data_IF_113237485741
#
_entry.id   IF_113237485741
#
_cell.length_a   1.000
_cell.length_b   1.000
_cell.length_c   1.000
_cell.angle_alpha   90.00
_cell.angle_beta   90.00
_cell.angle_gamma   90.00
#
_symmetry.space_group_name_H-M   'P 1'
#
loop_
_entity.id
_entity.type
_entity.pdbx_description
1 polymer ?
#
# COMPACT_ATOMS: atom_id res chain seq x y z
N UNK A 1 16.43 20.01 19.48
CA UNK A 1 16.89 19.18 18.58
C UNK A 1 18.03 19.28 17.78
N UNK A 2 17.90 19.92 16.47
CA UNK A 2 18.62 20.28 15.77
C UNK A 2 20.23 20.84 16.64
N UNK A 3 19.92 21.96 17.13
CA UNK A 3 21.43 22.74 18.33
C UNK A 3 22.02 21.63 19.11
N UNK A 4 20.99 20.25 19.69
CA UNK A 4 21.58 19.10 20.38
C UNK A 4 22.30 18.16 19.76
N UNK A 5 22.01 17.92 18.55
CA UNK A 5 21.83 16.52 17.77
C UNK A 5 23.12 16.50 16.47
N UNK A 6 23.08 17.70 15.26
CA UNK A 6 23.68 18.46 14.50
C UNK A 6 24.93 17.54 14.01
N UNK A 7 25.54 18.37 14.96
CA UNK A 7 26.86 18.15 14.94
C UNK A 7 27.25 16.94 16.16
N UNK A 8 26.84 16.86 17.24
CA UNK A 8 27.00 15.59 18.00
C UNK A 8 26.36 15.04 18.42
N UNK A 9 27.02 13.40 18.14
CA UNK A 9 26.25 12.36 18.47
C UNK A 9 25.62 11.91 19.56
N UNK A 10 26.36 12.94 21.11
CA UNK A 10 26.20 12.35 22.19
C UNK A 10 25.59 13.79 22.92
N UNK A 11 24.54 14.58 22.08
CA UNK A 11 23.54 15.55 22.57
C UNK A 11 22.26 15.30 22.70
N UNK A 12 22.07 13.88 22.13
CA UNK A 12 20.86 13.66 22.45
C UNK A 12 20.05 13.21 23.41
N UNK A 13 20.76 12.52 24.28
CA UNK A 13 20.60 12.15 25.73
C UNK A 13 20.02 13.20 26.81
N UNK A 14 20.72 14.91 26.56
CA UNK A 14 19.86 15.67 27.15
C UNK A 14 18.72 15.87 26.63
N UNK A 15 18.04 15.30 25.24
CA UNK A 15 16.83 15.62 25.34
C UNK A 15 15.76 14.61 25.94
N UNK A 16 16.28 13.34 26.36
CA UNK A 16 15.13 12.45 26.94
C UNK A 16 14.43 12.59 28.07
N UNK A 17 14.61 13.75 28.91
CA UNK A 17 14.37 13.91 29.69
C UNK A 17 12.58 15.21 29.23
N UNK A 18 13.29 15.65 28.50
CA UNK A 18 12.32 16.39 27.95
C UNK A 18 11.06 15.53 26.95
N UNK A 19 11.52 14.71 26.35
CA UNK A 19 10.97 13.55 25.47
C UNK A 19 9.97 12.96 26.39
N UNK A 20 10.62 12.11 27.30
CA UNK A 20 9.88 11.41 28.46
C UNK A 20 8.70 12.60 28.92
N UNK A 21 8.96 13.41 29.68
CA UNK A 21 8.29 14.62 30.32
C UNK A 21 6.89 14.78 29.33
N UNK A 22 7.17 15.09 28.14
CA UNK A 22 6.45 15.35 26.94
C UNK A 22 5.04 14.00 26.60
N UNK A 23 5.78 13.06 26.28
CA UNK A 23 5.02 11.64 26.24
C UNK A 23 4.23 11.31 27.36
N UNK A 24 4.45 11.53 28.64
CA UNK A 24 3.99 11.30 30.07
C UNK A 24 2.67 12.28 30.02
N UNK A 25 2.83 13.53 29.72
CA UNK A 25 1.69 14.48 30.02
C UNK A 25 0.90 14.16 28.70
N UNK A 26 1.66 13.73 27.22
CA UNK A 26 0.44 13.64 26.32
C UNK A 26 -0.33 11.85 26.19
N UNK A 27 0.21 11.34 26.88
CA UNK A 27 -0.17 9.79 27.48
C UNK A 27 -1.92 9.55 27.26
N UNK A 28 -2.67 10.20 27.72
CA UNK A 28 -4.00 10.27 28.15
C UNK A 28 -4.45 10.26 26.29
N UNK A 29 -3.85 11.33 25.59
CA UNK A 29 -4.45 11.55 24.06
C UNK A 29 -4.06 10.42 23.36
N UNK A 30 -2.76 9.72 23.20
CA UNK A 30 -1.99 8.40 22.19
C UNK A 30 -3.04 7.60 22.80
N UNK A 31 -3.77 7.10 23.67
CA UNK A 31 -4.16 5.99 24.37
C UNK A 31 -4.77 5.73 22.70
N UNK A 32 -5.70 6.56 22.21
CA UNK A 32 -6.56 6.33 20.77
C UNK A 32 -6.16 6.49 19.92
N UNK A 33 -4.43 6.94 19.68
CA UNK A 33 -3.94 7.69 18.74
C UNK A 33 -2.90 6.97 17.76
N UNK A 34 -2.25 7.08 16.35
CA UNK A 34 -1.43 6.48 15.98
C UNK A 34 -0.67 7.78 16.26
N UNK A 35 1.23 7.11 16.96
CA UNK A 35 1.87 8.10 17.32
C UNK A 35 2.87 7.70 16.48
N UNK A 36 3.65 8.69 15.56
CA UNK A 36 4.78 8.57 14.80
C UNK A 36 5.50 9.60 15.17
N UNK A 37 6.86 8.79 15.12
CA UNK A 37 8.16 10.07 15.46
C UNK A 37 9.05 9.56 14.68
N UNK A 38 9.47 10.47 13.82
CA UNK A 38 10.44 10.78 12.59
C UNK A 38 11.90 11.54 12.83
N UNK A 39 12.25 11.24 12.41
CA UNK A 39 13.20 12.07 11.98
C UNK A 39 13.75 12.32 10.69
N UNK A 40 13.73 13.63 9.74
CA UNK A 40 14.00 13.28 8.65
C UNK A 40 15.30 13.45 7.80
N UNK A 41 16.20 12.72 8.74
CA UNK A 41 17.63 12.59 8.24
C UNK A 41 18.41 12.02 9.51
N UNK A 42 19.57 11.11 9.23
CA UNK A 42 20.40 10.31 10.02
C UNK A 42 21.34 11.99 10.61
N UNK A 43 22.37 11.52 11.23
CA UNK A 43 23.85 12.48 11.60
C UNK A 43 24.56 12.89 10.33
N UNK A 44 23.81 13.94 9.69
CA UNK A 44 24.48 14.27 8.61
C UNK A 44 25.72 15.26 8.78
N UNK A 45 25.90 16.42 10.02
CA UNK A 45 27.32 17.13 9.93
C UNK A 45 27.76 16.63 11.18
N UNK A 46 28.90 17.29 11.52
CA UNK A 46 29.76 16.78 12.26
C UNK A 46 31.29 15.97 12.05
N UNK A 47 32.55 15.33 12.39
CA UNK A 47 33.00 14.60 12.26
C UNK A 47 32.78 12.90 11.85
N UNK A 48 31.73 12.65 12.53
CA UNK A 48 31.22 11.46 12.52
C UNK A 48 30.87 10.98 11.13
N UNK A 49 29.89 12.15 10.07
CA UNK A 49 29.66 11.96 8.74
C UNK A 49 30.57 11.76 8.01
N UNK A 50 32.00 12.07 8.11
CA UNK A 50 32.83 11.81 7.27
C UNK A 50 33.49 10.15 7.04
N UNK A 51 32.72 9.22 8.14
CA UNK A 51 33.24 7.53 8.25
C UNK A 51 31.99 7.07 7.34
N UNK A 52 32.39 5.86 6.90
CA UNK A 52 31.53 5.30 6.20
C UNK A 52 30.14 4.71 6.63
N UNK A 53 30.05 4.45 7.58
CA UNK A 53 28.69 4.62 9.09
C UNK A 53 28.14 5.41 8.83
N UNK A 54 28.83 7.14 8.65
CA UNK A 54 28.11 7.83 9.07
C UNK A 54 27.18 8.36 8.13
N UNK A 55 27.93 7.86 6.77
CA UNK A 55 27.33 8.45 5.24
C UNK A 55 26.21 7.60 4.84
N UNK A 56 26.23 6.07 5.67
CA UNK A 56 25.21 5.59 5.43
C UNK A 56 24.05 5.84 6.56
N UNK A 57 24.08 6.24 7.91
CA UNK A 57 23.58 6.70 8.73
C UNK A 57 22.77 7.72 7.94
N UNK A 58 23.54 8.75 7.58
CA UNK A 58 22.90 9.99 6.83
C UNK A 58 21.43 10.22 6.29
N UNK A 59 21.36 8.62 5.41
CA UNK A 59 20.72 8.41 4.94
C UNK A 59 19.42 7.48 5.69
N UNK A 60 19.65 7.19 6.66
CA UNK A 60 18.72 6.31 7.50
C UNK A 60 18.08 6.74 8.79
N UNK A 61 16.99 7.58 8.41
CA UNK A 61 16.29 8.44 8.87
C UNK A 61 15.48 7.60 10.78
N UNK A 62 15.46 7.86 11.36
CA UNK A 62 14.80 7.12 12.88
C UNK A 62 13.24 7.12 12.54
N UNK A 63 13.00 6.33 13.11
CA UNK A 63 11.44 6.24 12.63
C UNK A 63 10.67 5.50 13.80
N UNK A 64 9.92 5.69 14.56
CA UNK A 64 9.18 5.11 15.71
C UNK A 64 7.77 5.05 15.49
N UNK A 65 6.80 4.05 15.37
CA UNK A 65 5.67 3.81 15.55
C UNK A 65 4.92 3.26 16.41
N UNK A 66 3.89 4.34 17.14
CA UNK A 66 3.42 3.33 17.99
C UNK A 66 1.85 3.51 18.09
N UNK A 67 0.98 1.88 17.95
CA UNK A 67 -0.34 1.98 17.45
C UNK A 67 -1.49 2.30 18.75
N UNK A 68 -2.33 2.77 18.26
CA UNK A 68 -3.88 2.79 19.63
C UNK A 68 -3.85 1.69 20.30
N UNK A 69 -3.92 1.86 21.23
CA UNK A 69 -3.46 1.00 22.74
C UNK A 69 -4.80 -0.58 22.36
N UNK A 70 -6.44 -0.35 21.63
CA UNK A 70 -7.20 -1.15 21.40
C UNK A 70 -6.53 -2.27 20.03
N UNK A 71 -5.61 -1.23 19.30
CA UNK A 71 -5.15 -2.16 17.97
C UNK A 71 -3.85 -2.97 18.42
N UNK A 72 -3.47 -2.87 19.42
CA UNK A 72 -2.24 -3.56 20.15
C UNK A 72 -2.64 -5.06 20.24
N UNK A 73 -3.71 -5.35 20.84
CA UNK A 73 -4.65 -6.65 20.74
C UNK A 73 -4.67 -7.37 19.39
N UNK A 74 -4.20 -6.69 18.27
CA UNK A 74 -4.74 -7.75 17.19
C UNK A 74 -3.28 -8.23 16.76
N UNK A 75 -2.83 -9.51 16.95
CA UNK A 75 -1.74 -10.10 16.68
C UNK A 75 -1.61 -10.26 15.45
N UNK A 76 -2.44 -10.69 14.52
CA UNK A 76 -1.70 -10.14 12.77
C UNK A 76 -1.44 -8.45 12.43
N UNK A 77 -1.79 -7.59 13.17
CA UNK A 77 -1.23 -6.25 13.06
C UNK A 77 -0.15 -6.54 13.65
N UNK A 78 0.46 -6.64 15.22
CA UNK A 78 1.59 -6.41 15.77
C UNK A 78 2.52 -7.66 14.58
N UNK A 79 2.02 -8.55 14.25
CA UNK A 79 3.16 -9.48 13.57
C UNK A 79 3.99 -8.36 12.04
N UNK A 80 2.63 -7.58 11.51
CA UNK A 80 2.83 -6.95 10.52
C UNK A 80 4.05 -6.04 10.68
N UNK A 81 3.99 -5.22 11.30
CA UNK A 81 4.55 -4.11 12.65
C UNK A 81 5.97 -4.75 12.96
N UNK A 82 5.93 -5.80 13.18
CA UNK A 82 6.84 -6.54 13.64
C UNK A 82 8.30 -6.59 12.61
N UNK A 83 7.65 -7.00 11.48
CA UNK A 83 8.02 -7.49 10.15
C UNK A 83 8.85 -6.37 9.50
N UNK A 84 7.81 -5.27 9.57
CA UNK A 84 7.80 -4.14 8.60
C UNK A 84 9.15 -3.11 9.61
N UNK A 85 9.32 -3.33 10.97
CA UNK A 85 10.80 -3.03 11.48
C UNK A 85 11.75 -3.30 11.19
N UNK A 86 11.74 -4.72 10.38
CA UNK A 86 12.88 -5.01 10.34
C UNK A 86 13.40 -5.03 8.65
N UNK A 87 12.42 -4.59 8.12
CA UNK A 87 12.76 -3.97 7.10
C UNK A 87 13.15 -2.72 6.31
N UNK A 88 13.39 -2.44 5.27
CA UNK A 88 13.94 -0.57 4.57
C UNK A 88 12.38 -0.56 4.45
N UNK A 89 12.14 0.76 5.02
CA UNK A 89 11.18 1.78 4.49
C UNK A 89 11.24 2.94 4.42
N UNK A 90 10.69 3.16 2.91
CA UNK A 90 10.78 4.77 2.95
C UNK A 90 9.84 5.83 3.32
N UNK A 91 10.09 6.79 3.10
CA UNK A 91 8.91 8.12 3.29
C UNK A 91 7.95 7.57 2.55
N UNK A 92 7.61 7.00 1.67
CA UNK A 92 6.69 6.85 0.74
C UNK A 92 5.54 6.13 0.97
N UNK A 93 6.22 4.97 2.04
CA UNK A 93 5.48 3.53 2.78
C UNK A 93 4.71 4.57 4.11
N UNK A 94 5.59 5.50 4.25
CA UNK A 94 5.26 6.36 5.93
C UNK A 94 3.79 7.13 4.96
N UNK A 95 4.03 7.53 4.13
CA UNK A 95 2.87 8.73 3.68
C UNK A 95 1.64 7.55 2.93
N UNK A 96 1.67 6.62 2.50
CA UNK A 96 1.14 5.28 2.16
C UNK A 96 0.25 4.80 2.99
N UNK A 97 1.26 4.63 4.33
CA UNK A 97 0.24 4.29 5.80
C UNK A 97 -0.73 5.80 6.54
N UNK A 98 0.20 6.78 6.24
CA UNK A 98 -0.63 7.88 6.95
C UNK A 98 -2.14 8.19 5.87
N UNK A 99 -1.97 7.83 4.33
CA UNK A 99 -3.22 7.87 3.74
C UNK A 99 -3.85 6.82 4.24
N UNK A 100 -3.65 5.75 4.54
CA UNK A 100 -5.00 4.43 4.23
C UNK A 100 -5.42 4.72 5.79
N UNK A 101 -4.30 5.27 6.83
CA UNK A 101 -4.83 5.44 8.35
C UNK A 101 -6.13 6.95 8.19
N UNK A 102 -5.80 8.04 7.28
CA UNK A 102 -6.91 8.92 6.77
C UNK A 102 -8.32 8.28 6.49
N UNK A 103 -7.91 7.64 5.17
CA UNK A 103 -9.37 7.27 4.73
C UNK A 103 -9.57 6.69 5.06
N UNK A 104 -9.68 5.07 6.31
CA UNK A 104 -10.35 4.81 7.48
C UNK A 104 -11.12 5.82 8.46
N UNK A 105 -11.03 7.22 8.37
CA UNK A 105 -11.32 7.90 9.48
C UNK A 105 -12.15 8.78 8.94
N UNK A 106 -11.83 9.25 7.35
CA UNK A 106 -12.56 10.15 6.36
C UNK A 106 -14.00 9.44 5.60
N UNK A 107 -13.71 8.01 5.55
CA UNK A 107 -14.93 7.37 5.22
C UNK A 107 -15.50 6.80 6.46
N UNK A 108 -16.74 7.54 6.91
CA UNK A 108 -17.73 6.94 7.90
C UNK A 108 -18.43 5.60 7.06
N UNK A 109 -18.26 4.76 6.41
CA UNK A 109 -18.77 4.12 5.68
C UNK A 109 -18.33 2.77 6.17
N UNK A 110 -18.83 1.58 6.10
CA UNK A 110 -18.53 0.58 6.79
C UNK A 110 -18.33 -0.42 5.46
N UNK A 111 -17.06 -0.92 5.52
CA UNK A 111 -16.82 -2.09 4.06
C UNK A 111 -17.35 -3.31 4.82
N UNK A 112 -18.47 -3.81 3.76
CA UNK A 112 -19.24 -4.81 4.10
C UNK A 112 -18.58 -6.15 3.29
N UNK A 113 -18.50 -7.33 4.09
CA UNK A 113 -17.46 -8.38 3.05
C UNK A 113 -19.15 -9.33 2.59
N UNK A 114 -19.08 -9.05 1.13
CA UNK A 114 -19.89 -9.89 0.38
C UNK A 114 -19.44 -11.30 -0.14
N UNK A 115 -20.53 -11.71 0.40
CA UNK A 115 -20.46 -13.44 0.18
C UNK A 115 -20.86 -14.57 -1.39
N UNK A 116 -21.04 -13.57 -2.23
CA UNK A 116 -21.89 -14.00 -3.62
C UNK A 116 -20.61 -14.55 -3.74
N UNK A 117 -20.65 -15.56 -4.55
CA UNK A 117 -19.65 -15.75 -5.40
C UNK A 117 -18.84 -15.37 -7.12
N UNK A 118 -20.43 -15.54 -7.59
CA UNK A 118 -21.06 -15.22 -8.84
C UNK A 118 -20.88 -13.48 -8.63
N UNK A 119 -20.87 -12.80 -8.17
CA UNK A 119 -20.58 -11.57 -7.93
C UNK A 119 -19.30 -11.00 -7.88
N UNK A 120 -18.87 -11.70 -7.10
CA UNK A 120 -17.43 -11.63 -6.74
C UNK A 120 -16.17 -12.38 -7.69
N UNK A 121 -16.69 -13.25 -8.61
CA UNK A 121 -16.63 -13.34 -9.33
C UNK A 121 -16.70 -12.88 -11.25
N UNK A 122 -17.45 -12.47 -11.30
CA UNK A 122 -18.22 -11.63 -12.38
C UNK A 122 -17.08 -10.25 -12.15
N UNK A 123 -17.21 -9.61 -11.53
CA UNK A 123 -16.16 -8.25 -10.96
C UNK A 123 -15.03 -8.56 -11.12
N UNK A 124 -14.34 -9.20 -10.96
CA UNK A 124 -13.29 -10.28 -10.78
C UNK A 124 -12.61 -10.09 -12.22
N UNK A 125 -13.65 -10.52 -13.49
CA UNK A 125 -13.56 -11.37 -14.36
C UNK A 125 -13.21 -9.36 -15.14
N UNK A 126 -14.69 -8.51 -15.07
CA UNK A 126 -14.33 -7.63 -15.34
C UNK A 126 -13.31 -6.83 -15.06
N UNK A 127 -12.59 -6.59 -13.62
CA UNK A 127 -11.48 -5.88 -13.24
C UNK A 127 -10.24 -6.69 -14.08
N UNK A 128 -9.96 -7.93 -14.29
CA UNK A 128 -9.30 -7.79 -15.31
C UNK A 128 -8.90 -7.99 -17.20
N UNK A 129 -10.42 -7.75 -16.81
CA UNK A 129 -10.12 -6.90 -18.80
C UNK A 129 -9.80 -5.70 -18.88
N UNK A 130 -9.93 -5.16 -17.46
CA UNK A 130 -9.98 -3.33 -17.59
C UNK A 130 -8.30 -3.67 -17.73
N UNK A 131 -7.83 -4.17 -16.41
CA UNK A 131 -6.49 -4.59 -16.53
C UNK A 131 -5.85 -4.65 -17.77
N UNK A 132 -5.79 -5.48 -18.45
CA UNK A 132 -5.47 -5.72 -19.76
C UNK A 132 -5.59 -4.19 -20.63
N UNK A 133 -6.77 -3.80 -20.62
CA UNK A 133 -6.97 -3.07 -21.66
C UNK A 133 -5.96 -1.74 -21.31
N UNK A 134 -5.53 -1.32 -20.00
CA UNK A 134 -4.99 -0.39 -19.69
C UNK A 134 -3.57 -0.63 -20.27
N UNK A 135 -2.97 -2.26 -20.14
CA UNK A 135 -1.38 -2.53 -20.66
C UNK A 135 -1.94 -2.30 -21.94
N UNK A 136 -2.93 -2.72 -22.95
CA UNK A 136 -2.83 -2.96 -23.95
C UNK A 136 -3.01 -1.46 -24.54
N UNK A 137 -3.70 -0.05 -23.95
CA UNK A 137 -3.91 1.21 -24.03
C UNK A 137 -2.75 1.69 -24.32
N UNK A 138 -1.45 1.42 -23.36
CA UNK A 138 -0.08 1.43 -23.40
C UNK A 138 0.75 1.34 -24.25
N UNK A 139 0.50 0.39 -25.17
CA UNK A 139 1.36 -0.18 -26.27
C UNK A 139 2.35 -1.49 -25.56
N UNK A 140 1.97 -2.08 -23.98
CA UNK A 140 2.90 -3.32 -23.88
C UNK A 140 2.43 -4.09 -23.82
N UNK A 141 1.13 -5.01 -24.84
CA UNK A 141 0.80 -5.99 -25.45
C UNK A 141 1.85 -7.00 -26.17
N UNK A 142 2.22 -6.31 -26.45
CA UNK A 142 3.66 -7.24 -27.43
C UNK A 142 4.57 -8.00 -25.79
N UNK A 143 4.97 -6.80 -24.80
CA UNK A 143 5.97 -7.37 -23.18
C UNK A 143 5.11 -8.05 -22.46
N UNK A 144 3.95 -7.77 -22.43
CA UNK A 144 3.54 -8.26 -21.29
C UNK A 144 2.08 -9.43 -21.93
N UNK A 145 2.10 -10.61 -20.95
CA UNK A 145 1.05 -11.43 -21.04
C UNK A 145 -0.28 -11.10 -21.19
N UNK A 146 -1.24 -11.59 -21.62
CA UNK A 146 -3.01 -11.55 -20.83
C UNK A 146 -2.55 -11.92 -20.11
N UNK A 147 -3.86 -11.52 -18.65
CA UNK A 147 -3.86 -11.79 -17.52
C UNK A 147 -5.12 -12.74 -17.88
N UNK A 148 -5.50 -13.26 -16.74
CA UNK A 148 -6.46 -13.79 -16.17
C UNK A 148 -6.95 -13.86 -14.71
N UNK A 149 -8.10 -14.15 -14.22
CA UNK A 149 -8.50 -14.22 -12.66
C UNK A 149 -7.64 -15.60 -12.57
N UNK A 150 -7.25 -16.13 -10.94
CA UNK A 150 -7.30 -17.37 -10.80
C UNK A 150 -8.37 -17.69 -9.74
N UNK A 151 -9.00 -18.52 -10.18
CA UNK A 151 -10.38 -19.38 -10.03
C UNK A 151 -10.14 -20.03 -8.83
N UNK A 152 -8.94 -20.40 -8.62
CA UNK A 152 -8.71 -21.21 -7.71
C UNK A 152 -7.88 -20.44 -6.36
N UNK A 153 -7.96 -19.47 -6.48
CA UNK A 153 -7.68 -18.34 -5.47
C UNK A 153 -9.01 -17.63 -4.75
N UNK A 154 -8.54 -17.29 -4.01
CA UNK A 154 -9.89 -16.31 -2.62
C UNK A 154 -10.13 -14.91 -3.51
N UNK A 155 -11.07 -14.67 -3.71
CA UNK A 155 -11.76 -13.20 -3.98
C UNK A 155 -12.29 -12.60 -3.17
N UNK A 156 -12.01 -11.42 -3.01
CA UNK A 156 -12.29 -11.29 -1.86
C UNK A 156 -13.15 -9.51 -2.02
N UNK A 157 -14.26 -9.46 -2.00
CA UNK A 157 -15.20 -8.33 -1.96
C UNK A 157 -15.81 -7.50 -0.90
N UNK A 158 -15.56 -5.84 -1.07
CA UNK A 158 -16.00 -5.20 0.04
C UNK A 158 -16.77 -4.29 -0.56
N UNK A 159 -18.25 -4.04 -0.17
CA UNK A 159 -19.09 -3.35 -0.50
C UNK A 159 -18.75 -2.26 0.82
N UNK A 160 -18.74 -0.94 0.18
CA UNK A 160 -18.71 0.29 0.41
C UNK A 160 -20.12 1.39 1.34
N UNK A 161 -20.31 0.67 1.95
CA UNK A 161 -21.78 1.42 2.59
C UNK A 161 -21.83 2.46 3.72
N UNK A 162 -22.28 3.85 2.77
CA UNK A 162 -21.91 4.86 3.95
C UNK A 162 -23.67 5.06 4.84
N UNK A 163 -23.01 5.22 5.75
CA UNK A 163 -24.10 4.85 7.32
C UNK A 163 -25.09 6.07 7.49
N UNK A 164 -25.14 7.07 6.38
CA UNK A 164 -26.36 8.22 6.46
C UNK A 164 -27.30 8.28 5.18
N UNK A 165 -27.41 6.87 4.13
CA UNK A 165 -27.99 7.22 3.23
C UNK A 165 -29.73 5.93 4.02
N UNK A 166 -31.02 6.26 4.28
CA UNK A 166 -31.46 5.89 4.77
C UNK A 166 -32.42 4.97 4.06
N UNK A 167 -32.14 3.32 4.49
CA UNK A 167 -32.41 2.33 3.53
C UNK A 167 -33.91 1.90 2.95
N UNK A 168 -34.36 3.13 2.56
CA UNK A 168 -36.06 3.05 2.02
C UNK A 168 -35.30 3.25 0.62
N UNK A 169 -34.66 2.98 -0.03
CA UNK A 169 -34.42 2.78 -1.87
C UNK A 169 -33.08 2.34 -2.18
N UNK A 170 -32.78 1.32 -1.48
CA UNK A 170 -31.69 0.89 -1.45
C UNK A 170 -31.08 -0.50 -2.91
N UNK A 171 -31.99 -0.62 -3.59
CA UNK A 171 -32.14 -1.28 -5.15
C UNK A 171 -31.51 -0.35 -6.23
N UNK A 172 -32.11 0.47 -6.17
CA UNK A 172 -31.44 1.68 -7.63
C UNK A 172 -30.13 2.38 -7.03
N UNK A 173 -29.67 2.34 -6.95
CA UNK A 173 -28.90 3.61 -5.74
C UNK A 173 -27.12 2.29 -6.76
N UNK A 174 -26.16 3.45 -6.97
CA UNK A 174 -24.77 2.88 -7.86
C UNK A 174 -24.24 2.11 -6.27
N UNK A 175 -23.40 1.09 -6.52
CA UNK A 175 -23.09 0.37 -5.09
C UNK A 175 -21.54 0.37 -5.55
N UNK A 176 -20.79 0.94 -4.15
CA UNK A 176 -19.43 0.72 -4.60
C UNK A 176 -18.87 -0.50 -3.80
N UNK A 177 -17.68 -1.01 -4.48
CA UNK A 177 -17.04 -1.98 -3.80
C UNK A 177 -15.45 -1.57 -4.02
N UNK A 178 -14.52 -2.23 -2.97
CA UNK A 178 -13.27 -2.36 -3.56
C UNK A 178 -13.11 -4.10 -3.60
N UNK A 179 -12.58 -4.73 -4.85
CA UNK A 179 -12.46 -6.17 -4.91
C UNK A 179 -10.84 -6.10 -4.68
N UNK A 180 -10.43 -7.49 -4.31
CA UNK A 180 -9.15 -8.40 -4.60
C UNK A 180 -8.63 -9.23 -5.16
N UNK A 181 -8.42 -10.00 -6.04
CA UNK A 181 -8.09 -10.71 -6.48
C UNK A 181 -6.59 -11.60 -6.81
N UNK A 182 -6.72 -12.73 -7.35
CA UNK A 182 -5.34 -13.00 -7.99
C UNK A 182 -5.06 -13.33 -9.07
N UNK A 183 -4.41 -13.19 -10.47
CA UNK A 183 -3.91 -13.36 -11.45
C UNK A 183 -3.02 -14.58 -12.12
N UNK A 184 -3.36 -15.30 -12.98
CA UNK A 184 -2.59 -16.12 -13.38
C UNK A 184 -2.33 -15.38 -15.15
N UNK A 185 -1.08 -15.49 -15.52
CA UNK A 185 -0.07 -15.76 -14.75
C UNK A 185 0.67 -15.01 -13.89
N UNK A 186 1.64 -15.86 -13.07
CA UNK A 186 2.57 -14.66 -12.26
C UNK A 186 2.04 -14.59 -11.04
N UNK A 187 0.63 -14.67 -10.59
CA UNK A 187 0.06 -14.83 -8.76
C UNK A 187 0.05 -13.50 -8.28
N UNK A 188 -0.33 -12.06 -9.37
CA UNK A 188 -0.09 -11.32 -8.82
C UNK A 188 -1.37 -10.83 -8.36
N UNK A 189 -1.38 -10.40 -7.31
CA UNK A 189 -2.69 -10.17 -6.45
C UNK A 189 -3.33 -8.35 -6.22
N UNK A 190 -4.15 -8.04 -6.76
CA UNK A 190 -4.55 -6.58 -7.12
C UNK A 190 -5.48 -6.51 -6.33
N UNK A 191 -5.75 -5.34 -6.01
CA UNK A 191 -7.03 -4.02 -5.55
C UNK A 191 -7.41 -2.92 -6.55
N UNK A 192 -8.84 -3.05 -6.42
CA UNK A 192 -9.51 -1.93 -7.38
C UNK A 192 -10.71 -1.46 -6.34
N UNK A 193 -10.79 -0.26 -7.08
CA UNK A 193 -12.25 0.27 -6.77
C UNK A 193 -12.93 0.78 -7.89
N UNK A 194 -14.54 0.14 -7.54
CA UNK A 194 -15.54 -0.12 -8.88
C UNK A 194 -16.80 0.50 -8.21
N UNK A 195 -17.28 0.85 -9.33
CA UNK A 195 -18.86 1.30 -9.02
C UNK A 195 -19.93 0.86 -10.18
N UNK A 196 -21.01 -0.17 -9.43
CA UNK A 196 -21.71 -0.44 -10.52
C UNK A 196 -22.93 0.63 -10.41
N UNK A 197 -23.09 0.76 -11.78
CA UNK A 197 -24.20 1.22 -12.43
C UNK A 197 -25.42 0.73 -12.51
N UNK A 198 -26.81 1.47 -12.66
CA UNK A 198 -27.92 0.98 -12.75
C UNK A 198 -28.22 -0.46 -13.77
N UNK A 199 -27.46 -0.06 -15.00
CA UNK A 199 -27.41 -0.94 -15.83
C UNK A 199 -26.85 -2.29 -15.72
N UNK A 200 -25.92 -2.54 -14.51
CA UNK A 200 -25.43 -3.67 -14.33
C UNK A 200 -23.66 -3.10 -14.90
N UNK A 201 -23.75 -2.63 -15.25
CA UNK A 201 -22.09 -1.78 -16.31
C UNK A 201 -21.48 -1.41 -15.12
N UNK A 202 -19.81 -2.12 -14.93
CA UNK A 202 -18.72 -1.69 -13.76
C UNK A 202 -18.14 -0.48 -14.73
N UNK A 203 -18.11 0.66 -13.29
CA UNK A 203 -17.35 2.22 -14.02
C UNK A 203 -16.46 1.87 -12.89
N UNK A 204 -15.30 2.21 -13.42
CA UNK A 204 -13.55 2.22 -12.67
C UNK A 204 -13.15 3.76 -11.81
N UNK A 205 -13.73 3.83 -11.15
CA UNK A 205 -13.88 5.35 -10.63
C UNK A 205 -12.34 5.63 -10.14
N UNK A 206 -11.72 4.87 -10.02
CA UNK A 206 -10.21 5.41 -9.01
C UNK A 206 -9.21 4.77 -10.36
N UNK A 207 -9.48 5.00 -11.69
CA UNK A 207 -9.03 4.03 -12.79
C UNK A 207 -7.40 3.11 -12.60
N UNK A 208 -7.33 3.01 -11.08
CA UNK A 208 -5.82 2.54 -10.79
C UNK A 208 -5.86 1.62 -10.15
N UNK A 209 -5.26 0.38 -10.62
CA UNK A 209 -5.06 -1.26 -9.79
C UNK A 209 -3.97 -0.87 -8.86
N UNK A 210 -4.18 -1.25 -7.26
CA UNK A 210 -3.16 -1.23 -6.18
C UNK A 210 -2.50 -2.88 -6.69
N UNK A 211 -1.19 -2.99 -6.70
CA UNK A 211 -0.50 -4.50 -6.73
C UNK A 211 -0.19 -4.19 -5.14
N UNK A 212 -0.65 -5.74 -5.09
CA UNK A 212 -0.80 -5.65 -3.28
C UNK A 212 0.50 -7.03 -3.08
N UNK A 213 1.56 -7.67 -4.17
CA UNK A 213 2.42 -8.57 -3.23
C UNK A 213 3.03 -7.63 -4.38
N UNK A 214 4.51 -7.86 -3.74
CA UNK A 214 5.78 -8.01 -4.93
C UNK A 214 5.81 -8.45 -6.29
N UNK A 215 6.20 -7.52 -7.55
CA UNK A 215 6.01 -8.31 -8.81
C UNK A 215 7.62 -8.78 -9.11
N UNK A 216 8.52 -8.34 -8.46
CA UNK A 216 10.00 -8.77 -8.57
C UNK A 216 10.45 -8.68 -10.63
N UNK A 217 11.08 -9.57 -10.57
CA UNK A 217 11.49 -9.77 -11.90
C UNK A 217 10.45 -9.75 -12.95
N UNK A 218 9.49 -10.31 -12.70
CA UNK A 218 8.64 -10.44 -13.87
C UNK A 218 7.67 -10.04 -14.28
N UNK A 219 8.21 -8.28 -14.22
CA UNK A 219 7.89 -7.04 -14.93
C UNK A 219 8.59 -6.61 -15.17
N UNK A 220 9.81 -6.48 -15.76
CA UNK A 220 11.14 -6.38 -16.14
C UNK A 220 10.61 -5.69 -17.55
N UNK A 221 10.41 -6.14 -18.47
CA UNK A 221 9.55 -5.88 -19.26
C UNK A 221 9.24 -4.37 -19.68
N UNK A 222 8.48 -4.12 -18.20
CA UNK A 222 8.04 -2.30 -18.45
C UNK A 222 8.52 -1.83 -17.68
N UNK A 223 9.90 -1.72 -16.65
CA UNK A 223 10.98 -1.29 -15.96
C UNK A 223 10.97 0.54 -16.12
N UNK A 224 10.70 0.86 -17.68
CA UNK A 224 10.44 2.48 -18.13
C UNK A 224 9.28 2.73 -17.52
N UNK A 225 8.38 2.14 -17.22
CA UNK A 225 7.30 2.68 -17.37
C UNK A 225 6.43 2.20 -16.03
N UNK A 226 6.11 3.48 -15.07
CA UNK A 226 5.67 2.94 -13.61
C UNK A 226 4.38 2.74 -13.33
N UNK A 227 3.22 3.39 -14.63
CA UNK A 227 1.60 2.54 -14.43
C UNK A 227 1.79 0.97 -14.83
N UNK A 228 2.44 0.78 -15.81
CA UNK A 228 2.35 -0.64 -16.76
C UNK A 228 3.10 -1.60 -15.33
N UNK A 229 4.27 -1.28 -15.05
CA UNK A 229 5.34 -2.04 -14.59
C UNK A 229 4.59 -2.20 -12.94
N UNK A 230 3.77 -2.51 -12.51
CA UNK A 230 2.72 -3.32 -11.45
C UNK A 230 1.96 -4.23 -11.94
N UNK A 231 1.17 -3.84 -12.95
CA UNK A 231 0.29 -4.51 -13.57
C UNK A 231 0.67 -5.99 -14.50
N UNK A 232 2.20 -5.53 -15.05
CA UNK A 232 2.84 -6.27 -16.41
C UNK A 232 2.94 -7.72 -15.71
N UNK A 233 3.13 -8.88 -16.54
CA UNK A 233 3.62 -10.19 -16.44
C UNK A 233 4.36 -10.28 -17.60
N UNK A 234 5.96 -10.35 -17.58
CA UNK A 234 6.38 -10.22 -19.13
C UNK A 234 5.99 -11.45 -19.55
N UNK A 235 5.81 -11.37 -21.18
CA UNK A 235 6.33 -12.50 -21.53
C UNK A 235 7.78 -13.44 -22.19
N UNK A 236 7.86 -14.48 -22.01
CA UNK A 236 9.11 -15.17 -21.96
C UNK A 236 9.21 -14.92 -23.46
N UNK A 237 9.80 -14.33 -23.81
CA UNK A 237 10.70 -13.86 -25.52
C UNK A 237 11.66 -15.20 -25.41
N UNK A 238 10.95 -15.46 -26.32
CA UNK A 238 12.02 -16.99 -27.37
C UNK A 238 13.07 -16.93 -27.06
N UNK A 239 14.15 -17.67 -26.19
CA UNK A 239 15.44 -17.55 -26.77
C UNK A 239 15.53 -18.38 -27.80
N UNK A 240 15.86 -17.76 -28.75
CA UNK A 240 16.30 -18.47 -30.12
C UNK A 240 16.37 -16.78 -30.92
N UNK A 241 17.06 -15.77 -30.88
CA UNK A 241 17.51 -14.92 -31.37
C UNK A 241 19.08 -14.44 -30.23
N UNK A 242 19.61 -14.68 -30.58
CA UNK A 242 21.22 -14.77 -29.79
C UNK A 242 21.42 -12.72 -29.66
N UNK A 243 21.63 -12.50 -28.71
CA UNK A 243 22.79 -11.81 -28.47
C UNK A 243 23.50 -12.10 -26.86
N UNK A 244 24.78 -12.79 -27.48
CA UNK A 244 26.19 -12.68 -26.92
C UNK A 244 26.39 -11.28 -26.45
N UNK A 245 27.15 -10.84 -25.59
CA UNK A 245 28.00 -9.99 -24.89
C UNK A 245 28.92 -9.51 -25.90
#
# INVERSE_FOLDING_TARGET
MATLTHDNLNGLYHADTSFYNTFKRLKPKLENSFLFVMSDHGIRFGPHRKTETGAIEDNNPALFIALPKKLRKNAHLKNIMQENARHLISHYDVYATLLAIAQVCYFDGKYLKMTDPILQLRLAKESVEKLNGDIRKRGYSVRCEELSVDESAQITLLELRIANKSEKNITNSPRNFKIMFQTVPGGGQFAVKLRTLQSGKVDFTSEQFERLNKHGDQSQCARNNPIVMPLCYCKKLGIDQGWEL
#
